data_IF_748022161659
#
_entry.id   IF_748022161659
#
_cell.length_a   1.000
_cell.length_b   1.000
_cell.length_c   1.000
_cell.angle_alpha   90.00
_cell.angle_beta   90.00
_cell.angle_gamma   90.00
#
_symmetry.space_group_name_H-M   'P 1'
#
loop_
_entity.id
_entity.type
_entity.pdbx_description
1 polymer ?
#
# COMPACT_ATOMS: atom_id res chain seq x y z
N UNK A 1 -37.53 16.06 -72.50
CA UNK A 1 -37.37 14.41 -72.24
C UNK A 1 -36.08 14.34 -70.89
N UNK A 2 -36.06 15.11 -70.39
CA UNK A 2 -35.35 15.30 -68.89
C UNK A 2 -34.79 13.82 -68.04
N UNK A 3 -33.92 13.60 -68.45
CA UNK A 3 -33.06 12.36 -67.45
C UNK A 3 -33.07 12.47 -65.80
N UNK A 4 -33.14 11.85 -65.20
CA UNK A 4 -33.03 12.08 -63.38
C UNK A 4 -31.64 11.35 -63.36
N UNK A 5 -30.78 11.83 -62.53
CA UNK A 5 -29.46 11.36 -62.03
C UNK A 5 -30.16 11.25 -60.92
N UNK A 6 -29.54 9.74 -60.37
CA UNK A 6 -29.78 8.90 -59.11
C UNK A 6 -28.49 9.06 -58.33
N UNK A 7 -28.33 10.06 -57.39
CA UNK A 7 -27.41 9.95 -56.24
C UNK A 7 -27.65 9.08 -55.22
N UNK A 8 -26.55 8.02 -55.57
CA UNK A 8 -26.26 7.00 -54.39
C UNK A 8 -24.99 7.75 -53.17
N UNK A 9 -25.84 8.21 -52.04
CA UNK A 9 -25.03 8.39 -50.99
C UNK A 9 -24.21 7.39 -50.38
N UNK A 10 -23.07 7.33 -50.30
CA UNK A 10 -22.22 6.56 -49.58
C UNK A 10 -22.34 6.29 -47.88
N UNK A 11 -22.83 6.18 -47.48
CA UNK A 11 -22.52 6.13 -45.48
C UNK A 11 -21.39 5.09 -45.56
N UNK A 12 -20.40 6.07 -45.02
CA UNK A 12 -18.88 5.55 -44.54
C UNK A 12 -19.60 5.28 -42.62
N UNK A 13 -19.44 3.81 -42.68
CA UNK A 13 -19.58 3.20 -41.31
C UNK A 13 -18.45 3.52 -40.50
N UNK A 14 -18.02 4.72 -40.00
CA UNK A 14 -16.77 4.86 -38.74
C UNK A 14 -16.50 3.61 -38.06
N UNK A 15 -16.15 2.30 -37.69
CA UNK A 15 -15.72 1.32 -37.17
C UNK A 15 -14.92 1.49 -36.07
N UNK A 16 -15.28 2.67 -35.03
CA UNK A 16 -14.32 2.60 -33.50
C UNK A 16 -13.84 1.71 -33.47
N UNK A 17 -13.00 0.95 -33.59
CA UNK A 17 -12.28 -0.21 -32.26
C UNK A 17 -11.83 0.50 -31.16
N UNK A 18 -12.78 0.31 -30.09
CA UNK A 18 -12.25 0.00 -28.72
C UNK A 18 -10.98 -0.95 -28.03
N UNK A 19 -9.92 -0.52 -28.21
CA UNK A 19 -8.74 -1.49 -27.92
C UNK A 19 -8.84 -1.26 -26.59
N UNK A 20 -8.85 -2.66 -26.33
CA UNK A 20 -9.11 -3.27 -24.90
C UNK A 20 -7.47 -2.91 -24.01
N UNK A 21 -7.29 -1.86 -23.50
CA UNK A 21 -5.62 -1.66 -23.12
C UNK A 21 -6.04 -1.68 -21.62
N UNK A 22 -5.70 -3.26 -21.68
CA UNK A 22 -5.37 -3.57 -19.85
C UNK A 22 -4.98 -4.88 -19.35
N UNK A 23 -4.28 -5.38 -20.51
CA UNK A 23 -3.63 -6.43 -20.16
C UNK A 23 -1.85 -6.32 -20.29
N UNK A 24 -1.40 -5.07 -20.79
CA UNK A 24 0.26 -4.33 -20.61
C UNK A 24 0.52 -3.69 -19.77
N UNK A 25 -0.31 -3.52 -18.69
CA UNK A 25 -0.18 -2.05 -17.82
C UNK A 25 0.43 -2.61 -16.47
N UNK A 26 0.79 -3.70 -16.26
CA UNK A 26 1.64 -4.42 -14.82
C UNK A 26 2.69 -5.19 -15.23
N UNK A 27 3.09 -5.22 -16.57
CA UNK A 27 4.25 -5.80 -17.09
C UNK A 27 5.90 -5.96 -16.23
N UNK A 28 6.22 -7.06 -15.70
CA UNK A 28 7.43 -6.79 -14.54
C UNK A 28 7.27 -6.28 -13.41
N UNK A 29 6.19 -6.01 -12.71
CA UNK A 29 5.39 -5.60 -12.27
C UNK A 29 5.27 -7.09 -10.78
N UNK A 30 5.79 -6.44 -9.28
CA UNK A 30 5.30 -7.51 -8.77
C UNK A 30 4.48 -7.17 -7.02
N UNK A 31 3.74 -7.52 -6.29
CA UNK A 31 3.77 -7.56 -5.01
C UNK A 31 4.35 -8.82 -4.17
N UNK A 32 5.09 -8.64 -3.34
CA UNK A 32 5.41 -9.59 -1.97
C UNK A 32 4.93 -9.11 -1.07
N UNK A 33 4.47 -9.96 -0.27
CA UNK A 33 4.01 -10.13 0.92
C UNK A 33 5.20 -10.05 1.95
N UNK A 34 5.55 -9.40 2.78
CA UNK A 34 6.29 -9.67 3.85
C UNK A 34 6.32 -10.12 5.25
N UNK A 35 4.90 -9.41 5.95
CA UNK A 35 3.87 -9.75 6.86
C UNK A 35 2.96 -9.36 6.62
N UNK A 36 1.93 -10.38 6.97
CA UNK A 36 0.17 -10.62 6.57
C UNK A 36 -0.13 -10.52 7.44
N UNK A 37 0.39 -10.58 8.94
CA UNK A 37 0.22 -10.03 10.45
C UNK A 37 -0.21 -8.86 10.88
N UNK A 38 -1.20 -8.59 12.17
CA UNK A 38 -1.15 -7.16 12.68
C UNK A 38 -0.04 -7.56 14.22
N UNK A 39 -0.71 -6.64 15.52
CA UNK A 39 0.41 -7.03 16.43
C UNK A 39 0.24 -8.04 17.08
N UNK A 40 -0.55 -9.58 16.86
CA UNK A 40 -0.23 -10.14 17.88
C UNK A 40 0.77 -11.42 17.84
N UNK A 41 1.21 -12.08 18.72
CA UNK A 41 2.77 -12.39 18.94
C UNK A 41 2.51 -13.70 18.73
N UNK A 42 1.37 -14.46 18.76
CA UNK A 42 1.20 -15.86 18.72
C UNK A 42 0.15 -16.92 17.38
N UNK A 43 0.02 -15.82 16.38
CA UNK A 43 -0.37 -16.64 14.99
C UNK A 43 0.86 -17.03 13.73
N UNK A 44 1.86 -16.62 14.48
CA UNK A 44 2.89 -17.34 13.39
C UNK A 44 3.29 -16.22 12.28
N UNK A 45 2.83 -14.82 12.60
CA UNK A 45 3.15 -14.14 11.29
C UNK A 45 3.97 -12.90 11.21
N UNK A 46 4.64 -12.87 10.69
CA UNK A 46 5.78 -11.05 10.65
C UNK A 46 4.47 -9.87 10.74
N UNK A 47 4.30 -9.01 11.41
CA UNK A 47 3.43 -8.05 11.11
C UNK A 47 3.49 -7.22 9.68
N UNK A 48 2.37 -6.55 9.44
CA UNK A 48 2.24 -5.30 7.71
C UNK A 48 3.64 -4.84 7.48
N UNK A 49 3.73 -5.56 5.89
CA UNK A 49 4.67 -5.38 5.09
C UNK A 49 4.42 -5.81 3.97
N UNK A 50 4.64 -4.70 2.87
CA UNK A 50 4.71 -5.09 1.05
C UNK A 50 5.52 -4.88 0.90
N UNK A 51 6.41 -5.15 -0.07
CA UNK A 51 7.37 -5.10 -1.28
C UNK A 51 6.94 -4.65 -2.51
N UNK A 52 6.54 -3.53 -3.10
CA UNK A 52 6.71 -3.85 -4.67
C UNK A 52 7.85 -3.63 -5.66
N UNK A 53 7.92 -4.90 -6.50
CA UNK A 53 9.03 -5.17 -7.23
C UNK A 53 8.62 -4.64 -8.86
N UNK A 54 9.71 -3.91 -9.42
CA UNK A 54 9.62 -3.82 -10.53
C UNK A 54 11.23 -3.93 -11.49
N UNK A 55 11.04 -4.79 -12.39
CA UNK A 55 11.91 -5.14 -13.06
C UNK A 55 13.27 -5.64 -12.19
N UNK A 56 12.82 -6.65 -11.79
CA UNK A 56 13.45 -7.39 -10.89
C UNK A 56 14.35 -6.74 -9.68
N UNK A 57 13.67 -5.61 -9.31
CA UNK A 57 14.22 -4.59 -8.30
C UNK A 57 13.17 -4.38 -6.94
N UNK A 58 13.43 -4.56 -6.31
CA UNK A 58 12.88 -4.06 -5.10
C UNK A 58 12.52 -2.56 -4.92
N UNK A 59 11.93 -1.59 -5.11
CA UNK A 59 11.31 0.03 -5.30
C UNK A 59 10.65 0.37 -4.26
N UNK A 60 9.73 -0.30 -3.85
CA UNK A 60 8.71 0.47 -2.54
C UNK A 60 8.46 -0.05 -1.59
N UNK A 61 8.50 -0.06 -0.04
CA UNK A 61 7.91 -0.78 1.10
C UNK A 61 6.67 -0.18 1.35
N UNK A 62 5.73 -0.68 1.53
CA UNK A 62 4.47 -0.15 2.04
C UNK A 62 4.43 -1.01 3.48
N UNK A 63 4.51 -0.43 4.60
CA UNK A 63 4.88 -0.25 6.06
C UNK A 63 6.10 -1.26 6.22
N UNK A 64 6.84 -0.98 7.76
CA UNK A 64 7.66 -2.17 7.94
C UNK A 64 7.38 -2.65 9.49
N UNK A 65 6.19 -3.20 9.96
CA UNK A 65 5.72 -3.56 10.64
C UNK A 65 6.98 -4.69 11.47
N UNK A 66 7.06 -5.37 12.78
CA UNK A 66 8.00 -6.25 13.29
C UNK A 66 8.28 -7.64 11.83
N UNK A 67 9.02 -7.64 12.44
CA UNK A 67 9.69 -9.48 10.93
C UNK A 67 9.80 -9.21 9.62
N UNK A 68 9.66 -7.31 9.42
CA UNK A 68 9.46 -7.36 7.95
C UNK A 68 11.05 -7.20 7.08
N UNK A 69 12.53 -6.89 7.63
CA UNK A 69 13.19 -6.99 8.00
C UNK A 69 13.71 -8.26 7.33
N UNK A 70 13.60 -9.48 8.16
CA UNK A 70 13.62 -10.39 8.00
C UNK A 70 12.79 -11.30 6.73
N UNK A 71 11.69 -10.85 6.75
CA UNK A 71 10.99 -11.03 5.21
C UNK A 71 11.62 -10.56 4.04
N UNK A 72 12.03 -9.16 4.26
CA UNK A 72 12.92 -9.12 2.88
C UNK A 72 14.48 -9.00 2.79
N UNK A 73 15.29 -9.75 3.18
CA UNK A 73 16.33 -10.73 3.33
C UNK A 73 16.07 -11.91 3.11
N UNK A 74 14.73 -12.73 3.10
CA UNK A 74 14.57 -13.96 2.79
C UNK A 74 13.41 -13.96 1.26
N UNK A 75 13.51 -12.98 0.95
CA UNK A 75 12.81 -12.14 -0.23
C UNK A 75 14.36 -12.01 -1.57
N UNK A 76 14.97 -12.41 -0.57
CA UNK A 76 16.45 -11.75 -1.31
C UNK A 76 16.65 -9.73 -2.18
N UNK A 77 15.95 -9.45 -1.10
CA UNK A 77 15.57 -7.78 -1.83
C UNK A 77 16.78 -6.92 -1.69
N UNK A 78 17.29 -6.08 -2.45
CA UNK A 78 18.79 -5.43 -2.30
C UNK A 78 17.73 -4.15 -1.73
N UNK A 79 18.03 -3.84 -0.22
CA UNK A 79 17.81 -2.26 0.19
C UNK A 79 18.96 -0.86 -0.66
N UNK A 80 19.46 -1.16 -1.64
CA UNK A 80 19.95 -0.06 -2.39
C UNK A 80 19.05 -0.08 -3.41
N UNK A 81 18.43 -0.47 -3.65
CA UNK A 81 17.01 -0.37 -4.76
C UNK A 81 15.83 0.26 -4.46
N UNK A 82 15.87 -0.16 -3.09
CA UNK A 82 14.62 0.85 -2.51
C UNK A 82 14.64 1.97 -2.56
N UNK A 83 13.20 3.03 -3.54
CA UNK A 83 13.09 4.07 -3.47
C UNK A 83 12.69 5.08 -2.49
N UNK A 84 11.89 4.20 -1.63
CA UNK A 84 10.54 4.65 -0.44
C UNK A 84 10.32 3.13 0.35
N UNK A 85 10.02 3.86 1.52
CA UNK A 85 9.39 3.49 2.65
C UNK A 85 8.06 4.32 2.78
N UNK A 86 6.80 3.94 2.69
CA UNK A 86 5.73 4.68 2.69
C UNK A 86 4.70 3.74 3.98
N UNK A 87 4.66 4.63 4.62
CA UNK A 87 4.02 4.55 6.71
C UNK A 87 2.56 4.74 6.24
N UNK A 88 1.59 3.70 6.34
CA UNK A 88 0.44 3.85 6.70
C UNK A 88 -0.02 4.58 7.90
N UNK A 89 0.37 4.47 9.04
CA UNK A 89 0.38 4.26 10.39
C UNK A 89 1.49 4.57 11.01
N UNK A 90 1.31 4.72 12.79
CA UNK A 90 2.92 4.77 13.33
C UNK A 90 2.73 3.71 14.84
N UNK A 91 1.75 2.47 14.38
CA UNK A 91 1.79 1.77 15.16
C UNK A 91 2.92 0.60 15.10
N UNK A 92 3.37 -0.23 15.68
CA UNK A 92 4.64 -0.93 15.95
C UNK A 92 4.33 -1.71 14.79
N UNK A 93 3.17 -2.10 14.79
CA UNK A 93 2.86 -3.69 13.50
C UNK A 93 2.81 -2.89 11.76
N UNK A 94 3.13 -1.67 12.14
CA UNK A 94 3.59 -1.23 10.47
C UNK A 94 5.08 -0.25 11.07
N UNK A 95 5.31 -0.04 11.94
CA UNK A 95 6.67 0.94 11.64
C UNK A 95 7.68 0.58 12.61
N UNK A 96 7.59 -1.09 13.16
CA UNK A 96 8.53 -1.51 14.15
C UNK A 96 9.80 -1.28 13.66
N UNK A 97 9.77 -2.21 12.49
CA UNK A 97 11.27 -2.65 11.82
C UNK A 97 11.69 -1.69 11.04
N UNK A 98 11.49 -0.20 11.19
CA UNK A 98 12.41 0.76 10.24
C UNK A 98 13.92 1.05 10.57
N UNK A 99 14.59 1.23 12.65
CA UNK A 99 15.53 1.17 12.60
C UNK A 99 16.42 0.19 12.05
N UNK A 100 15.89 -1.00 12.31
CA UNK A 100 16.60 -2.55 11.24
C UNK A 100 16.58 -2.34 9.85
N UNK A 101 16.15 -1.77 9.09
CA UNK A 101 15.90 -1.27 8.07
C UNK A 101 16.87 -0.36 7.50
N UNK A 102 17.38 0.88 8.49
CA UNK A 102 18.62 1.95 8.26
C UNK A 102 19.63 1.35 8.70
N UNK A 103 19.68 0.37 10.19
CA UNK A 103 21.04 -0.04 9.97
C UNK A 103 21.57 -1.42 9.82
N UNK A 104 20.32 -1.99 8.56
CA UNK A 104 21.26 -3.14 7.89
C UNK A 104 21.73 -2.33 6.63
N UNK A 105 21.06 -0.79 6.40
CA UNK A 105 21.87 -0.47 4.90
C UNK A 105 23.26 -0.36 5.21
N UNK A 106 23.49 -0.09 6.15
CA UNK A 106 25.30 0.36 6.47
C UNK A 106 26.09 -0.58 5.86
N UNK A 107 25.44 -2.00 5.55
CA UNK A 107 26.14 -3.10 5.18
C UNK A 107 26.05 -3.09 3.39
N UNK A 108 25.49 -2.08 2.98
CA UNK A 108 25.11 -2.03 1.52
C UNK A 108 25.83 -0.96 0.86
N UNK A 109 25.66 -0.68 -0.45
CA UNK A 109 26.23 0.62 -1.28
C UNK A 109 25.71 1.51 -1.85
N UNK A 110 24.82 1.73 -1.31
CA UNK A 110 23.17 2.88 -1.05
C UNK A 110 24.17 4.07 -1.65
N UNK A 111 23.79 4.82 -2.56
CA UNK A 111 24.39 6.36 -2.22
C UNK A 111 22.88 7.22 -2.55
N UNK A 112 22.12 6.69 -2.85
CA UNK A 112 20.80 7.81 -3.19
C UNK A 112 20.16 7.54 -2.18
N UNK A 113 19.39 9.32 -2.01
CA UNK A 113 18.40 9.64 -0.71
C UNK A 113 17.73 8.36 -0.73
N UNK A 114 17.00 8.03 0.54
CA UNK A 114 16.19 7.00 1.10
C UNK A 114 14.46 8.21 1.44
N UNK A 115 13.45 8.37 0.76
CA UNK A 115 12.35 8.73 0.52
C UNK A 115 11.30 8.40 2.21
N UNK A 116 11.09 8.76 3.33
CA UNK A 116 10.29 7.74 4.12
C UNK A 116 9.47 8.76 4.55
N UNK A 117 8.22 8.33 3.81
CA UNK A 117 6.70 9.06 3.89
C UNK A 117 5.56 8.78 4.91
N UNK A 118 4.88 9.18 5.75
CA UNK A 118 3.78 8.19 6.73
C UNK A 118 3.19 9.78 7.16
N UNK A 119 2.08 9.55 8.05
CA UNK A 119 1.24 10.46 8.65
C UNK A 119 1.93 11.81 9.29
N UNK A 120 0.76 12.84 9.23
CA UNK A 120 1.17 14.16 10.35
C UNK A 120 0.55 13.47 11.65
N UNK A 121 1.54 14.07 12.25
CA UNK A 121 0.97 13.33 13.58
C UNK A 121 -0.19 14.15 14.20
N UNK A 122 -1.05 13.78 15.57
CA UNK A 122 -1.44 14.33 16.45
C UNK A 122 -1.17 15.05 17.71
N UNK A 123 -2.12 15.13 19.03
CA UNK A 123 -2.10 15.10 20.31
C UNK A 123 -1.73 14.12 20.87
N UNK A 124 -1.80 12.21 20.46
CA UNK A 124 -2.18 10.99 20.44
C UNK A 124 -0.59 10.24 19.96
N UNK A 125 -0.21 10.52 18.73
CA UNK A 125 0.06 9.81 18.01
C UNK A 125 1.25 10.99 17.06
N UNK A 126 2.75 10.93 17.31
CA UNK A 126 4.49 11.52 16.61
C UNK A 126 3.49 11.73 15.35
N UNK A 127 4.30 12.88 14.57
CA UNK A 127 4.16 12.52 13.07
C UNK A 127 5.48 11.75 12.96
N UNK A 128 5.65 11.14 11.23
CA UNK A 128 6.66 10.38 10.97
C UNK A 128 7.72 11.36 11.14
N UNK A 129 7.84 12.66 10.85
CA UNK A 129 9.15 13.69 11.13
C UNK A 129 9.42 13.00 12.81
N UNK A 130 8.82 13.11 13.86
CA UNK A 130 9.06 13.13 14.89
C UNK A 130 9.28 11.79 15.51
N UNK A 131 8.86 10.81 14.69
CA UNK A 131 8.43 9.58 15.07
C UNK A 131 10.44 8.74 14.44
N UNK A 132 10.84 9.54 13.21
CA UNK A 132 11.93 9.15 12.98
C UNK A 132 12.68 9.95 13.94
N UNK A 133 13.00 11.11 14.10
CA UNK A 133 14.07 11.88 14.79
C UNK A 133 13.95 11.05 16.43
N UNK A 134 13.26 10.60 17.10
CA UNK A 134 12.93 9.85 18.55
C UNK A 134 13.32 8.57 18.27
N UNK A 135 13.54 8.13 17.51
CA UNK A 135 14.31 6.96 16.95
C UNK A 135 16.07 6.83 16.82
N UNK A 136 15.60 7.71 15.58
CA UNK A 136 16.88 7.54 15.11
C UNK A 136 18.05 9.10 15.15
N UNK A 137 17.47 10.35 15.79
CA UNK A 137 18.16 11.45 15.68
C UNK A 137 19.33 11.42 16.99
N UNK A 138 19.68 12.86 16.79
CA UNK A 138 20.90 12.64 17.84
C UNK A 138 21.11 12.57 19.32
N UNK A 139 19.38 12.68 19.45
CA UNK A 139 18.57 12.09 21.21
C UNK A 139 17.47 11.10 20.94
N UNK A 140 17.85 10.35 19.53
CA UNK A 140 16.86 9.29 19.83
C UNK A 140 17.48 7.78 20.30
N UNK A 141 16.48 7.18 20.12
CA UNK A 141 16.79 5.44 20.78
C UNK A 141 18.38 5.05 19.98
N UNK A 142 18.27 5.06 18.68
CA UNK A 142 19.21 4.55 17.53
C UNK A 142 20.33 5.79 17.52
N UNK A 143 20.46 6.68 18.70
CA UNK A 143 21.56 7.77 18.02
C UNK A 143 22.74 7.59 17.49
N UNK A 144 23.15 6.40 17.24
CA UNK A 144 24.32 5.77 16.43
C UNK A 144 23.94 5.89 14.82
N UNK A 145 22.82 6.39 14.66
CA UNK A 145 22.04 6.34 13.47
C UNK A 145 21.62 7.72 12.75
N UNK A 146 21.96 8.78 13.75
CA UNK A 146 21.86 9.82 13.35
C UNK A 146 22.44 10.61 12.24
N UNK A 147 23.48 10.01 11.64
CA UNK A 147 24.31 10.87 10.42
C UNK A 147 23.87 10.06 9.18
N UNK A 148 22.89 9.36 9.14
CA UNK A 148 21.57 9.28 8.14
C UNK A 148 20.64 10.67 7.74
N UNK A 149 20.23 10.97 9.39
CA UNK A 149 19.66 12.25 9.00
C UNK A 149 20.24 14.03 8.83
N UNK A 150 21.38 13.33 9.72
CA UNK A 150 22.20 14.70 9.45
C UNK A 150 23.33 15.20 8.06
N UNK A 151 23.05 13.72 7.20
CA UNK A 151 23.78 13.91 5.70
C UNK A 151 25.44 13.67 6.26
N UNK A 152 25.83 12.79 7.18
CA UNK A 152 27.07 12.62 7.20
C UNK A 152 27.45 11.38 6.81
N UNK A 153 26.23 10.00 6.01
CA UNK A 153 26.57 9.01 5.90
C UNK A 153 26.28 9.07 4.33
N UNK A 154 26.75 7.56 3.50
CA UNK A 154 26.42 7.80 2.18
C UNK A 154 25.51 7.99 1.44
N UNK A 155 24.50 8.20 2.12
CA UNK A 155 22.87 8.44 1.83
C UNK A 155 21.98 9.59 3.07
N UNK A 156 21.06 10.14 2.69
CA UNK A 156 20.06 11.12 3.26
C UNK A 156 18.58 9.97 3.35
N UNK A 157 17.60 10.22 4.70
CA UNK A 157 16.91 10.40 4.85
C UNK A 157 15.85 11.60 4.26
N UNK A 158 15.21 11.45 3.18
CA UNK A 158 14.13 12.83 2.93
C UNK A 158 12.61 11.83 4.01
N UNK A 159 12.84 12.80 5.11
CA UNK A 159 11.30 12.22 6.00
C UNK A 159 10.57 13.64 5.80
N UNK A 160 9.24 12.96 5.34
CA UNK A 160 7.88 13.54 5.17
C UNK A 160 6.62 13.72 6.26
N UNK A 161 6.61 13.75 6.73
CA UNK A 161 5.08 13.81 7.48
C UNK A 161 3.78 14.45 6.65
N UNK A 162 3.25 13.47 6.08
CA UNK A 162 2.21 13.98 5.09
C UNK A 162 1.07 14.45 5.62
N UNK A 163 0.31 15.57 5.15
CA UNK A 163 -0.78 16.01 5.36
C UNK A 163 -1.58 15.89 3.87
N UNK A 164 -2.85 15.00 3.96
CA UNK A 164 -3.59 14.82 3.05
C UNK A 164 -5.24 14.80 3.69
N UNK A 165 -5.75 15.19 2.62
CA UNK A 165 -7.05 15.54 2.45
C UNK A 165 -8.21 14.98 1.40
N UNK A 166 -9.23 14.68 1.51
CA UNK A 166 -10.61 14.42 0.08
C UNK A 166 -10.02 15.66 -0.84
N UNK A 167 -9.77 16.95 -0.40
CA UNK A 167 -9.88 18.02 -1.21
C UNK A 167 -8.40 18.01 -2.09
N UNK A 168 -7.06 17.68 -1.47
CA UNK A 168 -6.23 17.90 -1.30
C UNK A 168 -5.42 16.91 -0.74
N UNK A 169 -5.36 15.06 -1.36
CA UNK A 169 -4.92 14.38 -1.84
C UNK A 169 -3.20 14.82 -1.84
N UNK A 170 -2.50 14.04 -1.01
CA UNK A 170 -0.86 13.91 -1.48
C UNK A 170 -0.57 13.34 -2.58
N UNK A 171 0.58 13.60 -3.28
CA UNK A 171 0.92 13.67 -4.35
C UNK A 171 2.36 13.84 -5.04
N UNK A 172 3.18 12.41 -5.21
CA UNK A 172 4.34 13.03 -5.24
C UNK A 172 5.25 12.06 -6.18
N UNK A 173 6.01 12.49 -7.40
CA UNK A 173 6.89 12.06 -8.11
C UNK A 173 8.16 11.95 -7.40
N UNK A 174 8.34 10.35 -7.36
CA UNK A 174 9.47 10.13 -6.72
C UNK A 174 10.84 9.85 -7.90
N UNK A 175 10.16 9.37 -9.08
CA UNK A 175 10.61 9.20 -10.11
C UNK A 175 10.06 9.18 -11.33
N UNK A 176 10.34 9.66 -12.57
CA UNK A 176 9.76 9.22 -13.80
C UNK A 176 8.28 8.15 -13.86
N UNK A 177 8.59 6.89 -13.68
CA UNK A 177 8.12 6.08 -13.54
C UNK A 177 7.55 5.12 -12.03
N UNK A 178 7.53 6.59 -10.96
CA UNK A 178 6.94 6.20 -9.82
C UNK A 178 6.73 6.99 -9.09
N UNK A 179 5.14 7.51 -9.47
CA UNK A 179 4.05 8.40 -8.34
C UNK A 179 3.60 8.29 -7.10
N UNK A 180 3.45 8.75 -6.62
CA UNK A 180 2.89 7.91 -4.56
C UNK A 180 1.59 8.75 -4.48
N UNK A 181 0.63 8.72 -4.03
CA UNK A 181 -0.09 9.22 -3.25
C UNK A 181 -0.69 9.30 -2.10
N UNK A 182 -1.38 9.71 -0.90
CA UNK A 182 -2.04 9.20 0.16
C UNK A 182 -3.13 10.00 0.04
N UNK A 183 -3.71 9.63 0.81
CA UNK A 183 -5.08 10.00 1.83
C UNK A 183 -5.55 9.52 3.01
N UNK A 184 -5.86 10.89 3.74
CA UNK A 184 -5.94 10.42 4.69
C UNK A 184 -7.49 9.34 5.12
N UNK A 185 -6.88 8.58 6.04
CA UNK A 185 -8.60 7.58 6.38
C UNK A 185 -8.44 7.69 8.16
N UNK A 186 -9.68 6.61 8.30
CA UNK A 186 -9.94 6.67 9.68
C UNK A 186 -9.80 6.03 10.57
N UNK A 187 -9.03 5.71 11.45
CA UNK A 187 -8.32 4.76 12.29
C UNK A 187 -8.49 4.97 13.65
N UNK A 188 -10.10 5.41 13.69
CA UNK A 188 -9.95 6.64 15.61
C UNK A 188 -9.58 7.53 15.45
N UNK A 189 -8.62 7.42 16.68
CA UNK A 189 -7.73 8.82 16.91
C UNK A 189 -6.58 8.56 16.19
N UNK A 190 -6.17 7.79 15.34
CA UNK A 190 -4.79 7.44 15.13
C UNK A 190 -4.37 8.08 14.17
N UNK A 191 -3.77 9.02 13.67
CA UNK A 191 -3.34 9.16 12.01
C UNK A 191 -2.84 8.24 11.40
N UNK A 192 -3.60 8.05 10.13
CA UNK A 192 -3.36 7.32 9.35
C UNK A 192 -3.80 7.73 7.60
N UNK A 193 -2.98 6.77 6.77
CA UNK A 193 -3.56 7.24 5.56
C UNK A 193 -3.27 6.04 4.95
N UNK A 194 -3.97 5.48 4.05
CA UNK A 194 -4.16 4.72 2.81
C UNK A 194 -3.15 5.16 1.61
N UNK A 195 -2.68 4.37 1.17
CA UNK A 195 -1.22 4.39 -0.04
C UNK A 195 -1.63 4.44 -1.44
N UNK A 196 -1.44 5.61 -2.64
CA UNK A 196 -1.51 4.66 -4.11
C UNK A 196 -0.02 4.94 -4.28
N UNK A 197 0.43 4.15 -4.92
CA UNK A 197 1.53 3.60 -5.97
C UNK A 197 1.39 3.67 -6.62
N UNK A 198 1.58 4.45 -8.41
CA UNK A 198 1.64 4.28 -9.25
C UNK A 198 3.13 3.87 -9.51
N UNK A 199 3.76 2.83 -10.40
CA UNK A 199 4.64 1.99 -10.95
C UNK A 199 4.50 1.60 -12.31
N UNK A 200 5.18 2.16 -13.38
CA UNK A 200 5.31 2.12 -14.63
C UNK A 200 3.74 1.66 -15.18
N UNK A 201 3.18 2.56 -15.10
CA UNK A 201 1.74 2.54 -14.98
C UNK A 201 0.46 1.75 -14.69
N UNK A 202 1.22 0.96 -13.48
CA UNK A 202 0.10 -0.41 -12.86
C UNK A 202 -0.24 0.06 -11.49
N UNK A 203 -0.97 0.34 -11.31
CA UNK A 203 -2.13 1.06 -10.18
C UNK A 203 -2.23 0.11 -8.63
N UNK A 204 -1.46 0.00 -7.62
CA UNK A 204 -1.43 -0.77 -6.55
C UNK A 204 -1.78 0.46 -5.55
N UNK A 205 -3.04 -0.25 -4.28
CA UNK A 205 -3.69 0.53 -3.47
C UNK A 205 -3.89 -0.40 -2.36
N UNK A 206 -3.37 1.02 -1.20
CA UNK A 206 -2.77 -0.14 0.20
C UNK A 206 -4.31 0.16 1.01
N UNK A 207 -4.92 0.00 2.03
CA UNK A 207 -5.77 0.53 2.64
C UNK A 207 -5.28 1.07 4.01
N UNK A 208 -4.15 0.68 4.78
CA UNK A 208 -3.74 0.93 5.92
C UNK A 208 -4.72 0.09 6.96
N UNK A 209 -4.88 0.51 8.11
CA UNK A 209 -5.68 0.54 8.92
C UNK A 209 -7.12 1.36 9.16
N UNK A 210 -8.21 1.06 8.60
CA UNK A 210 -9.48 2.01 8.52
C UNK A 210 -10.05 1.24 8.53
N UNK A 211 -11.65 2.10 9.03
CA UNK A 211 -12.97 2.13 9.37
C UNK A 211 -13.81 2.10 8.01
N UNK A 212 -13.10 2.74 7.10
CA UNK A 212 -14.09 3.90 5.70
C UNK A 212 -14.96 4.68 5.90
N UNK A 213 -15.17 4.52 7.26
CA UNK A 213 -16.41 6.24 7.35
C UNK A 213 -16.25 7.10 7.15
N UNK A 214 -15.41 7.56 6.33
CA UNK A 214 -15.05 8.81 5.34
C UNK A 214 -16.02 8.41 4.15
N UNK A 215 -15.85 6.95 3.54
CA UNK A 215 -16.59 6.95 2.52
C UNK A 215 -15.55 7.10 1.19
N UNK A 216 -14.23 7.91 1.85
CA UNK A 216 -13.34 8.29 0.34
C UNK A 216 -12.35 7.81 -0.35
N UNK A 217 -12.32 6.11 0.44
CA UNK A 217 -11.16 5.23 0.05
C UNK A 217 -11.71 4.77 -1.20
N UNK A 218 -12.97 4.14 -1.26
CA UNK A 218 -13.57 3.75 -2.48
C UNK A 218 -12.81 4.69 -3.45
N UNK A 219 -13.42 6.23 -3.61
CA UNK A 219 -13.30 6.45 -4.96
C UNK A 219 -11.66 6.91 -5.20
N UNK A 220 -10.67 6.98 -4.07
CA UNK A 220 -9.15 6.90 -3.97
C UNK A 220 -8.76 5.67 -4.79
N UNK A 221 -9.34 4.76 -4.63
CA UNK A 221 -8.75 2.77 -4.95
C UNK A 221 -9.51 2.68 -6.56
N UNK A 222 -10.26 3.42 -7.43
CA UNK A 222 -11.13 3.40 -8.09
C UNK A 222 -9.89 3.32 -9.51
N UNK A 223 -10.68 2.50 -10.46
CA UNK A 223 -9.24 2.03 -11.76
C UNK A 223 -7.58 1.22 -10.85
N UNK A 224 -7.55 1.10 -9.64
CA UNK A 224 -6.64 0.41 -9.36
C UNK A 224 -6.40 -1.13 -9.33
N UNK A 225 -5.50 -1.79 -10.17
CA UNK A 225 -5.41 -3.22 -10.69
C UNK A 225 -4.84 -3.81 -9.45
N UNK A 226 -4.65 -3.54 -8.69
CA UNK A 226 -4.26 -4.01 -7.05
C UNK A 226 -5.02 -3.29 -6.17
N UNK A 227 -5.74 -3.69 -5.57
CA UNK A 227 -6.14 -3.40 -3.73
C UNK A 227 -5.80 -4.20 -2.79
N UNK A 228 -4.92 -4.07 -2.00
CA UNK A 228 -4.39 -4.41 -0.47
C UNK A 228 -5.41 -4.54 0.52
N UNK A 229 -6.08 -5.02 1.28
CA UNK A 229 -7.29 -4.39 1.85
C UNK A 229 -6.90 -5.15 3.36
N UNK A 230 -6.95 -4.33 4.65
CA UNK A 230 -6.61 -4.48 5.80
C UNK A 230 -7.98 -5.82 6.71
N UNK A 231 -8.04 -6.71 6.88
CA UNK A 231 -8.76 -7.32 7.61
C UNK A 231 -8.18 -7.84 9.08
N UNK A 232 -8.35 -6.89 10.12
CA UNK A 232 -8.36 -7.25 11.52
C UNK A 232 -9.30 -7.95 12.35
N UNK A 233 -10.47 -7.84 11.72
CA UNK A 233 -11.49 -8.06 12.78
C UNK A 233 -12.58 -8.93 12.04
N UNK A 234 -13.45 -9.13 12.91
CA UNK A 234 -14.43 -10.08 12.22
C UNK A 234 -16.05 -9.64 12.25
N UNK A 235 -16.77 -9.64 11.43
CA UNK A 235 -18.71 -9.03 11.57
C UNK A 235 -18.50 -8.52 13.11
N UNK A 236 -18.48 -9.73 13.71
CA UNK A 236 -19.23 -9.36 14.96
C UNK A 236 -18.08 -9.13 16.26
N UNK A 237 -17.12 -8.51 15.69
CA UNK A 237 -16.14 -7.70 16.48
C UNK A 237 -16.71 -6.61 17.49
N UNK A 238 -16.20 -6.10 18.83
CA UNK A 238 -17.20 -4.91 19.29
C UNK A 238 -17.13 -3.29 18.93
N UNK A 239 -17.54 -2.69 18.97
CA UNK A 239 -17.82 -1.47 18.75
C UNK A 239 -15.86 -0.72 19.10
N UNK A 240 -15.41 -0.84 19.75
CA UNK A 240 -14.10 -0.53 19.89
C UNK A 240 -13.25 -1.36 19.08
N UNK A 241 -13.08 -2.44 18.09
CA UNK A 241 -12.84 -2.69 17.10
C UNK A 241 -12.90 -2.00 15.91
N UNK A 242 -14.53 -2.01 16.04
CA UNK A 242 -14.90 -1.14 14.74
C UNK A 242 -14.75 0.14 14.46
N UNK A 243 -14.74 0.85 15.48
CA UNK A 243 -14.09 2.34 15.08
C UNK A 243 -12.58 2.41 14.87
N UNK A 244 -12.01 1.29 15.20
CA UNK A 244 -10.32 1.18 14.43
C UNK A 244 -10.40 0.67 12.84
N UNK A 245 -10.93 -0.69 12.50
CA UNK A 245 -11.35 -1.74 11.61
C UNK A 245 -12.05 -1.30 10.55
N UNK A 246 -11.93 -1.90 9.52
CA UNK A 246 -13.04 -2.22 8.58
C UNK A 246 -13.90 -3.60 8.59
N UNK A 247 -14.99 -3.64 8.40
CA UNK A 247 -15.60 -4.96 8.52
C UNK A 247 -15.56 -5.46 7.20
N UNK A 248 -15.65 -7.58 7.41
CA UNK A 248 -15.61 -8.25 5.90
C UNK A 248 -16.91 -7.36 5.27
N UNK A 249 -17.89 -7.23 5.61
CA UNK A 249 -18.82 -6.75 4.58
C UNK A 249 -18.74 -5.55 3.87
N UNK A 250 -18.68 -4.38 4.68
CA UNK A 250 -17.82 -3.47 4.31
C UNK A 250 -16.27 -3.58 3.54
N UNK A 251 -15.62 -4.07 3.26
CA UNK A 251 -14.87 -4.57 2.16
C UNK A 251 -15.40 -4.93 0.88
N UNK A 252 -16.34 -5.88 1.52
CA UNK A 252 -17.16 -6.37 0.35
C UNK A 252 -17.49 -5.85 -0.14
N UNK A 253 -18.37 -4.51 0.41
CA UNK A 253 -19.08 -3.10 0.02
C UNK A 253 -18.05 -2.48 -1.27
N UNK A 254 -16.75 -2.40 -0.40
CA UNK A 254 -15.79 -1.33 -1.51
C UNK A 254 -15.49 -1.73 -2.03
N UNK A 255 -15.18 -3.66 -2.52
CA UNK A 255 -14.33 -4.22 -3.37
C UNK A 255 -15.21 -4.17 -4.54
N UNK A 256 -16.83 -4.32 -4.60
CA UNK A 256 -17.62 -4.14 -5.20
C UNK A 256 -17.72 -3.37 -6.39
N UNK A 257 -17.57 -1.67 -5.66
CA UNK A 257 -17.58 -0.54 -6.48
C UNK A 257 -16.37 -0.09 -6.99
N UNK A 258 -15.25 -0.84 -6.49
CA UNK A 258 -13.36 -0.41 -6.96
C UNK A 258 -13.25 -1.13 -8.07
N UNK A 259 -13.74 -3.14 -7.78
CA UNK A 259 -13.51 -3.99 -9.15
C UNK A 259 -12.42 -3.82 -9.91
N UNK A 260 -10.86 -4.41 -8.14
CA UNK A 260 -9.99 -4.12 -9.04
C UNK A 260 -9.55 -5.46 -9.60
N UNK A 261 -8.93 -5.36 -10.54
CA UNK A 261 -8.22 -6.90 -11.60
C UNK A 261 -7.86 -8.09 -9.73
N UNK A 262 -6.96 -7.64 -9.01
CA UNK A 262 -6.41 -8.36 -7.88
C UNK A 262 -7.03 -7.54 -6.35
N UNK A 263 -7.53 -8.61 -5.82
CA UNK A 263 -7.98 -8.50 -4.33
C UNK A 263 -6.79 -9.17 -3.38
N UNK A 264 -5.81 -8.43 -2.59
CA UNK A 264 -5.09 -8.83 -1.51
C UNK A 264 -6.08 -8.58 -0.16
N UNK A 265 -6.19 -9.66 0.44
CA UNK A 265 -6.72 -9.68 1.76
C UNK A 265 -5.86 -9.73 2.95
N UNK A 266 -5.50 -8.75 3.18
CA UNK A 266 -3.97 -8.98 4.60
C UNK A 266 -4.33 -8.52 6.12
N UNK A 267 -2.96 -8.17 6.89
CA UNK A 267 -3.59 -7.78 7.88
C UNK A 267 -4.18 -8.91 9.06
N UNK A 268 -3.99 -10.09 9.32
CA UNK A 268 -4.68 -10.81 9.68
C UNK A 268 -4.70 -10.99 11.26
N UNK A 269 -5.68 -10.92 12.19
CA UNK A 269 -5.69 -10.88 14.00
C UNK A 269 -6.59 -12.10 13.54
N UNK A 270 -6.13 -12.95 15.20
CA UNK A 270 -6.85 -14.28 15.52
C UNK A 270 -8.31 -14.18 15.38
N UNK A 271 -8.79 -13.08 15.53
CA UNK A 271 -10.44 -12.53 15.57
C UNK A 271 -10.81 -12.88 14.27
N UNK A 272 -9.93 -12.34 13.02
CA UNK A 272 -10.11 -12.48 11.65
C UNK A 272 -9.92 -13.76 10.80
N UNK A 273 -9.05 -14.33 11.42
CA UNK A 273 -8.39 -15.74 10.88
C UNK A 273 -9.33 -16.83 11.02
N UNK A 274 -10.17 -16.72 12.54
CA UNK A 274 -11.61 -17.67 12.74
C UNK A 274 -12.57 -17.66 11.73
N UNK A 275 -12.42 -16.64 11.36
CA UNK A 275 -13.93 -16.94 9.79
C UNK A 275 -13.58 -16.19 8.52
N UNK A 276 -11.96 -16.92 8.59
CA UNK A 276 -11.48 -16.60 6.79
C UNK A 276 -11.50 -17.03 5.70
N UNK A 277 -12.27 -18.50 5.97
CA UNK A 277 -12.52 -19.79 4.86
C UNK A 277 -14.20 -19.25 4.58
N UNK A 278 -14.97 -18.50 5.39
CA UNK A 278 -16.23 -18.19 5.27
C UNK A 278 -16.03 -17.04 4.34
N UNK A 279 -15.25 -15.78 4.79
CA UNK A 279 -14.82 -14.26 4.10
C UNK A 279 -14.24 -14.57 3.05
N UNK A 280 -13.84 -15.67 2.72
CA UNK A 280 -13.48 -15.94 1.41
C UNK A 280 -14.05 -16.37 0.50
N UNK A 281 -14.79 -17.30 0.69
CA UNK A 281 -15.96 -17.71 -0.46
C UNK A 281 -16.73 -16.96 -0.60
N UNK A 282 -17.36 -16.25 0.34
CA UNK A 282 -18.22 -14.58 0.24
C UNK A 282 -17.67 -13.42 -0.96
N UNK A 283 -15.91 -13.69 -0.64
CA UNK A 283 -15.51 -12.92 -1.44
C UNK A 283 -15.63 -13.38 -2.92
N UNK A 284 -15.00 -14.50 -2.98
CA UNK A 284 -15.24 -14.91 -4.31
C UNK A 284 -16.72 -14.90 -5.08
N UNK A 285 -17.64 -15.32 -4.23
CA UNK A 285 -18.86 -15.16 -5.08
C UNK A 285 -19.49 -13.79 -5.02
N UNK A 286 -18.90 -12.51 -4.66
CA UNK A 286 -19.09 -11.81 -4.26
C UNK A 286 -18.58 -10.61 -5.59
N UNK A 287 -17.11 -11.28 -5.87
CA UNK A 287 -16.46 -10.08 -6.76
C UNK A 287 -15.85 -10.94 -8.15
N UNK A 288 -15.63 -10.28 -9.36
CA UNK A 288 -15.03 -10.82 -10.51
C UNK A 288 -13.42 -10.59 -10.16
N UNK A 289 -12.97 -10.08 -9.05
CA UNK A 289 -11.86 -9.85 -9.02
C UNK A 289 -11.08 -11.00 -8.46
N UNK A 290 -9.83 -11.73 -8.83
CA UNK A 290 -8.33 -12.24 -8.32
C UNK A 290 -8.68 -11.89 -6.90
N UNK A 291 -9.04 -13.24 -6.14
CA UNK A 291 -8.90 -13.02 -4.90
C UNK A 291 -7.85 -13.60 -3.95
N UNK A 292 -7.09 -12.87 -3.19
CA UNK A 292 -5.59 -13.39 -2.39
C UNK A 292 -5.68 -13.43 -0.88
N UNK A 293 -5.54 -14.29 -0.07
CA UNK A 293 -5.60 -13.75 1.12
C UNK A 293 -4.08 -13.87 1.60
N UNK A 294 -3.48 -13.24 2.05
CA UNK A 294 -1.93 -13.17 2.09
C UNK A 294 -1.19 -14.15 2.86
N UNK A 295 -0.26 -14.37 2.77
CA UNK A 295 0.54 -15.27 3.57
C UNK A 295 1.75 -14.44 3.53
N UNK A 296 2.96 -14.68 5.07
CA UNK A 296 4.53 -14.28 4.90
C UNK A 296 5.57 -14.91 3.56
N UNK A 297 5.77 -14.16 2.87
CA UNK A 297 6.82 -14.21 1.78
C UNK A 297 6.42 -14.69 0.32
N UNK A 298 4.35 -14.60 0.37
CA UNK A 298 3.94 -14.77 -0.80
C UNK A 298 4.20 -13.73 -2.55
N UNK A 299 4.55 -14.09 -3.07
CA UNK A 299 4.72 -13.18 -4.59
C UNK A 299 3.53 -13.19 -4.87
N UNK A 300 3.35 -11.94 -5.95
CA UNK A 300 2.28 -12.02 -7.15
C UNK A 300 2.48 -11.45 -7.70
N UNK A 301 2.84 -11.75 -9.11
CA UNK A 301 2.81 -11.49 -10.61
C UNK A 301 1.69 -10.85 -10.98
N UNK A 302 1.84 -9.27 -11.44
CA UNK A 302 0.74 -8.75 -11.92
C UNK A 302 0.52 -8.27 -13.17
#
# INVERSE_FOLDING_TARGET
>A
MIKPYLYIAATSLILTSFSSVSAEQCNDVSLQVLGSGGPELNDGRASTSYLIWHNHKARVLVDVGSGASVGFDKAGAKFSDIDAILLSHLHSDHAGDLPSFIKGSYFTQRGKALAIYGPKGNHIMASTNEYTQNLLGDKGAFRYLSDYINGNESYTLDIRSVKSSKEQPFNHSLQNDLVVKALTVNHGPIPALAWRVNIAGCELVFSGDMTNKLGTFTEFAKNADVVVMHNAIDENSSSGAKNLHITPSAITAVLKVVEPRITVISHFMNRSLKNQQRFNKSLNKALKSKVIFAEDGLLIDL
#
